data_IF_683349679523
#
_entry.id   IF_683349679523
#
_cell.length_a   1.000
_cell.length_b   1.000
_cell.length_c   1.000
_cell.angle_alpha   90.00
_cell.angle_beta   90.00
_cell.angle_gamma   90.00
#
_symmetry.space_group_name_H-M   'P 1'
#
loop_
_entity.id
_entity.type
_entity.pdbx_description
1 polymer ?
#
# COMPACT_ATOMS: atom_id res chain seq x y z
N UNK A 1 13.60 -9.69 -29.07
CA UNK A 1 14.14 -10.80 -28.53
C UNK A 1 14.81 -11.21 -27.14
N UNK A 2 13.78 -11.34 -25.77
CA UNK A 2 14.24 -11.13 -24.20
C UNK A 2 15.43 -12.19 -24.21
N UNK A 3 16.78 -11.66 -24.53
CA UNK A 3 18.33 -12.32 -24.29
C UNK A 3 18.88 -11.55 -23.16
N UNK A 4 19.39 -12.44 -22.14
CA UNK A 4 19.85 -12.09 -21.14
C UNK A 4 21.64 -11.40 -21.01
N UNK A 5 21.87 -10.26 -20.78
CA UNK A 5 22.73 -9.54 -21.10
C UNK A 5 23.42 -9.28 -19.71
N UNK A 6 24.68 -8.82 -19.52
CA UNK A 6 25.57 -8.09 -18.72
C UNK A 6 24.59 -7.29 -18.07
N UNK A 7 24.90 -7.29 -16.77
CA UNK A 7 23.86 -6.36 -15.50
C UNK A 7 22.52 -7.26 -15.51
N UNK A 8 21.81 -7.98 -16.56
CA UNK A 8 20.52 -8.18 -16.22
C UNK A 8 20.10 -8.95 -14.99
N UNK A 9 19.02 -8.67 -14.65
CA UNK A 9 18.40 -9.47 -13.22
C UNK A 9 18.06 -10.76 -13.87
N UNK A 10 18.35 -12.06 -13.51
CA UNK A 10 17.45 -12.94 -13.37
C UNK A 10 17.67 -14.12 -12.12
N UNK A 11 16.21 -14.26 -12.03
CA UNK A 11 16.01 -15.35 -11.40
C UNK A 11 16.19 -17.09 -11.60
N UNK A 12 17.14 -17.14 -11.18
CA UNK A 12 17.77 -19.16 -10.92
C UNK A 12 16.63 -19.65 -10.20
N UNK A 13 15.64 -20.55 -10.55
CA UNK A 13 14.85 -21.39 -10.74
C UNK A 13 14.92 -22.90 -10.28
N UNK A 14 15.29 -23.11 -9.59
CA UNK A 14 15.05 -24.80 -9.17
C UNK A 14 13.87 -24.99 -8.88
N UNK A 15 13.09 -25.18 -7.75
CA UNK A 15 11.48 -25.07 -7.28
C UNK A 15 10.96 -24.33 -6.27
N UNK A 16 9.92 -24.43 -5.86
CA UNK A 16 9.48 -23.43 -5.24
C UNK A 16 9.69 -22.81 -3.83
N UNK A 17 10.58 -22.98 -2.89
CA UNK A 17 11.59 -23.08 -2.11
C UNK A 17 13.19 -22.69 -2.15
N UNK A 18 13.87 -22.95 -3.38
CA UNK A 18 14.75 -22.81 -4.01
C UNK A 18 14.84 -21.52 -4.87
N UNK A 19 15.20 -20.79 -4.62
CA UNK A 19 15.04 -19.50 -5.86
C UNK A 19 16.15 -18.52 -5.62
N UNK A 20 17.14 -18.23 -6.55
CA UNK A 20 18.10 -16.62 -6.25
C UNK A 20 17.68 -15.72 -7.27
N UNK A 21 17.75 -14.75 -6.64
CA UNK A 21 17.95 -13.38 -7.77
C UNK A 21 19.07 -12.95 -7.57
N UNK A 22 19.32 -12.90 -9.08
CA UNK A 22 20.85 -12.30 -9.02
C UNK A 22 21.16 -11.62 -10.21
N UNK A 23 22.29 -10.36 -10.07
CA UNK A 23 22.49 -9.75 -11.28
C UNK A 23 23.52 -10.25 -11.84
N UNK A 24 23.62 -10.87 -13.22
CA UNK A 24 24.59 -11.20 -13.95
C UNK A 24 25.66 -10.22 -13.99
N UNK A 25 27.12 -10.82 -13.77
CA UNK A 25 28.00 -10.67 -14.28
C UNK A 25 28.76 -11.76 -14.97
N UNK A 26 29.59 -11.26 -15.30
CA UNK A 26 30.58 -12.35 -16.76
C UNK A 26 31.18 -12.96 -15.20
N UNK A 27 32.24 -12.21 -14.67
CA UNK A 27 33.00 -12.70 -14.22
C UNK A 27 32.33 -13.55 -12.56
N UNK A 28 31.31 -13.80 -12.62
CA UNK A 28 31.04 -14.30 -11.22
C UNK A 28 30.55 -15.74 -11.29
N UNK A 29 30.24 -16.37 -10.32
CA UNK A 29 29.04 -17.26 -10.62
C UNK A 29 27.91 -17.64 -9.23
N UNK A 30 27.05 -18.09 -9.52
CA UNK A 30 26.02 -18.43 -8.63
C UNK A 30 26.61 -20.18 -7.71
N UNK A 31 27.12 -19.71 -6.46
CA UNK A 31 27.18 -20.89 -5.70
C UNK A 31 25.93 -21.22 -4.69
N UNK A 32 25.90 -22.63 -4.89
CA UNK A 32 24.55 -23.13 -3.93
C UNK A 32 24.25 -24.91 -3.91
N UNK A 33 23.86 -24.97 -2.98
CA UNK A 33 24.03 -26.73 -2.31
C UNK A 33 23.45 -27.33 -3.81
N UNK A 34 23.16 -27.04 -4.66
CA UNK A 34 22.37 -28.00 -5.61
C UNK A 34 23.78 -28.02 -7.20
N UNK A 35 24.80 -27.40 -6.76
CA UNK A 35 25.97 -26.69 -7.83
C UNK A 35 26.26 -25.24 -8.31
N UNK A 36 27.44 -25.16 -8.51
CA UNK A 36 27.63 -24.15 -9.28
C UNK A 36 27.28 -23.65 -10.86
N UNK A 37 27.02 -22.70 -10.81
CA UNK A 37 26.15 -21.72 -12.39
C UNK A 37 27.41 -20.80 -12.43
N UNK A 38 27.83 -20.53 -13.24
CA UNK A 38 28.71 -19.69 -14.14
C UNK A 38 27.75 -18.73 -14.69
N UNK A 39 27.77 -17.36 -14.04
CA UNK A 39 27.06 -16.35 -14.63
C UNK A 39 27.35 -16.05 -16.39
N UNK A 40 28.39 -16.33 -17.22
CA UNK A 40 28.68 -16.50 -18.23
C UNK A 40 27.88 -17.16 -19.21
N UNK A 41 27.57 -18.14 -18.64
CA UNK A 41 26.40 -19.36 -19.05
C UNK A 41 25.08 -18.79 -19.52
N UNK A 42 24.80 -18.08 -18.74
CA UNK A 42 23.41 -17.53 -19.09
C UNK A 42 23.50 -15.85 -19.99
N UNK A 43 24.45 -15.65 -19.97
CA UNK A 43 24.43 -14.42 -21.50
C UNK A 43 24.53 -15.10 -22.45
N UNK A 44 23.25 -14.30 -23.30
CA UNK A 44 23.23 -14.67 -24.59
C UNK A 44 21.52 -15.67 -25.20
N UNK A 45 21.37 -16.35 -23.74
CA UNK A 45 20.44 -17.11 -23.28
C UNK A 45 19.02 -16.19 -23.42
N UNK A 46 18.13 -17.01 -23.89
CA UNK A 46 16.67 -15.99 -23.69
C UNK A 46 16.21 -16.86 -22.17
N UNK A 47 15.48 -15.51 -21.87
CA UNK A 47 14.23 -15.76 -20.17
C UNK A 47 13.62 -16.77 -20.56
N UNK A 48 13.57 -17.93 -19.57
CA UNK A 48 12.67 -19.21 -19.40
C UNK A 48 13.74 -20.31 -20.21
N UNK A 49 15.21 -19.92 -20.59
CA UNK A 49 16.04 -21.46 -21.02
C UNK A 49 15.89 -21.91 -19.56
N UNK A 50 17.27 -22.81 -19.82
CA UNK A 50 17.50 -23.73 -18.62
C UNK A 50 18.96 -23.81 -18.31
N UNK A 51 19.66 -24.30 -17.30
CA UNK A 51 21.31 -23.98 -17.33
C UNK A 51 21.22 -25.24 -16.38
N UNK A 52 22.39 -26.05 -16.44
CA UNK A 52 22.52 -27.41 -15.58
C UNK A 52 24.04 -26.64 -14.94
N UNK A 53 23.81 -27.07 -13.65
CA UNK A 53 25.03 -26.88 -12.40
C UNK A 53 26.15 -27.95 -12.97
N UNK A 54 27.45 -28.10 -12.37
CA UNK A 54 28.35 -28.68 -12.00
C UNK A 54 27.83 -30.17 -11.63
N UNK A 55 26.38 -30.31 -10.90
CA UNK A 55 26.33 -31.38 -10.22
C UNK A 55 25.05 -32.23 -10.94
N UNK A 56 24.87 -31.78 -12.05
CA UNK A 56 23.44 -32.40 -13.27
C UNK A 56 22.29 -32.08 -12.78
N UNK A 57 22.14 -30.76 -11.60
CA UNK A 57 20.88 -30.20 -11.76
C UNK A 57 20.50 -29.05 -12.40
N UNK A 58 19.25 -29.06 -12.89
CA UNK A 58 18.63 -28.39 -14.13
C UNK A 58 17.63 -27.02 -12.87
N UNK A 59 18.35 -25.81 -14.01
CA UNK A 59 17.57 -24.47 -12.94
C UNK A 59 17.29 -23.29 -14.07
N UNK A 60 16.03 -23.00 -14.25
CA UNK A 60 15.72 -22.09 -15.29
C UNK A 60 15.97 -20.90 -15.15
N UNK A 61 16.42 -19.55 -16.09
CA UNK A 61 16.49 -18.65 -15.83
C UNK A 61 15.21 -18.08 -16.35
N UNK A 62 14.99 -17.20 -14.97
CA UNK A 62 13.33 -16.73 -15.13
C UNK A 62 13.65 -14.64 -15.03
N UNK A 63 12.79 -14.56 -15.89
CA UNK A 63 12.72 -12.74 -15.48
C UNK A 63 12.04 -12.87 -13.97
N UNK A 64 12.58 -11.84 -12.94
CA UNK A 64 12.19 -11.45 -11.92
C UNK A 64 11.40 -10.50 -12.32
N UNK A 65 10.06 -10.95 -11.41
CA UNK A 65 8.41 -10.49 -11.42
C UNK A 65 8.93 -9.10 -9.85
N UNK A 66 8.08 -8.27 -9.61
CA UNK A 66 7.90 -7.58 -8.79
C UNK A 66 8.12 -8.34 -7.38
N UNK A 67 7.30 -8.92 -7.05
CA UNK A 67 7.11 -10.12 -6.40
C UNK A 67 8.11 -11.07 -5.36
N UNK A 68 9.13 -11.34 -6.50
CA UNK A 68 10.43 -11.77 -6.31
C UNK A 68 11.71 -10.84 -5.79
N UNK A 69 11.63 -9.83 -6.34
CA UNK A 69 11.85 -8.36 -5.75
C UNK A 69 12.03 -8.36 -4.16
N UNK A 70 10.36 -8.27 -3.62
CA UNK A 70 9.68 -8.19 -2.69
C UNK A 70 10.46 -9.37 -1.80
N UNK A 71 10.25 -10.13 -1.95
CA UNK A 71 10.57 -11.26 -1.21
C UNK A 71 12.14 -11.95 -1.07
N UNK A 72 13.11 -11.22 -1.59
CA UNK A 72 14.29 -11.39 -2.00
C UNK A 72 15.18 -10.15 -1.34
N UNK A 73 14.48 -9.40 -0.69
CA UNK A 73 14.79 -7.62 -0.71
C UNK A 73 15.89 -7.71 0.87
N UNK A 74 17.11 -7.37 0.73
CA UNK A 74 17.52 -7.03 2.07
C UNK A 74 16.95 -6.51 3.34
N UNK A 75 15.94 -7.35 4.50
CA UNK A 75 15.52 -7.16 5.65
C UNK A 75 16.71 -5.84 6.26
N UNK A 76 15.87 -4.89 6.97
CA UNK A 76 15.87 -4.15 8.06
C UNK A 76 14.92 -4.04 8.83
N UNK A 77 13.76 -3.97 8.31
CA UNK A 77 12.52 -4.28 9.13
C UNK A 77 11.82 -4.61 8.26
N UNK A 78 10.57 -5.47 9.21
CA UNK A 78 9.30 -6.34 8.52
C UNK A 78 9.36 -5.92 7.65
N UNK A 79 8.77 -6.20 6.39
CA UNK A 79 8.64 -6.24 4.85
C UNK A 79 7.11 -5.57 4.95
N UNK A 80 6.29 -5.07 4.11
CA UNK A 80 4.94 -5.52 4.01
C UNK A 80 4.65 -6.33 2.59
N UNK A 81 3.72 -7.39 2.90
CA UNK A 81 4.11 -8.78 1.95
C UNK A 81 3.16 -8.39 0.65
N UNK A 82 3.44 -8.82 -0.74
CA UNK A 82 2.85 -9.06 -2.04
C UNK A 82 1.34 -8.86 -1.91
N UNK A 83 0.68 -9.85 -0.93
CA UNK A 83 -0.69 -9.96 -0.25
C UNK A 83 -1.49 -8.48 -0.21
N UNK A 84 -1.18 -7.52 0.22
CA UNK A 84 -1.31 -6.35 1.10
C UNK A 84 -0.65 -5.60 0.57
N UNK A 85 0.37 -5.48 -0.62
CA UNK A 85 0.97 -4.70 -1.26
C UNK A 85 -0.10 -4.68 -2.67
N UNK A 86 -0.81 -5.34 -3.03
CA UNK A 86 -1.26 -6.05 -4.42
C UNK A 86 -3.23 -5.05 -4.19
N UNK A 87 -3.79 -5.59 -2.60
CA UNK A 87 -5.17 -4.92 -2.74
C UNK A 87 -4.69 -3.38 -2.27
N UNK A 88 -3.33 -2.55 -1.76
CA UNK A 88 -2.87 -1.11 -1.45
C UNK A 88 -3.48 -0.68 -2.86
N UNK A 89 -2.62 -1.29 -3.73
CA UNK A 89 -2.36 -1.03 -5.43
C UNK A 89 -3.62 -1.10 -6.16
N UNK A 90 -4.40 -1.83 -6.04
CA UNK A 90 -5.86 -1.88 -6.57
C UNK A 90 -7.05 -1.03 -6.08
N UNK A 91 -7.12 -1.04 -4.81
CA UNK A 91 -8.07 -0.26 -3.51
C UNK A 91 -7.59 1.15 -3.95
N UNK A 92 -6.66 1.65 -3.58
CA UNK A 92 -5.94 2.68 -3.79
C UNK A 92 -6.29 3.60 -4.97
N UNK A 93 -6.24 2.73 -6.29
CA UNK A 93 -6.33 3.26 -7.51
C UNK A 93 -4.45 3.95 -7.86
N UNK A 94 -4.06 3.18 -7.53
CA UNK A 94 -2.75 3.15 -7.96
C UNK A 94 -1.96 3.26 -9.72
N UNK A 95 -1.75 4.66 -9.78
CA UNK A 95 -1.60 4.08 -11.87
C UNK A 95 -0.43 4.93 -12.08
N UNK A 96 -0.04 4.41 -13.30
CA UNK A 96 0.76 5.65 -13.63
C UNK A 96 0.50 7.06 -14.17
N UNK A 97 1.55 7.70 -13.58
CA UNK A 97 1.70 9.40 -13.59
C UNK A 97 1.52 10.13 -12.79
N UNK A 98 1.23 9.21 -10.94
CA UNK A 98 0.65 9.72 -10.21
C UNK A 98 1.68 9.67 -8.85
N UNK A 99 1.55 10.98 -8.26
CA UNK A 99 2.53 11.29 -7.45
C UNK A 99 2.24 10.58 -5.53
N UNK A 100 2.52 9.94 -4.94
CA UNK A 100 2.81 8.94 -4.20
C UNK A 100 3.74 9.09 -2.70
N UNK A 101 3.09 9.67 -1.63
CA UNK A 101 3.77 9.87 -0.22
C UNK A 101 4.03 8.54 -0.06
N UNK A 102 5.20 8.19 0.84
CA UNK A 102 5.05 7.12 1.21
C UNK A 102 5.79 7.60 3.01
N UNK A 103 5.27 7.07 4.45
CA UNK A 103 6.04 7.49 5.60
C UNK A 103 6.03 6.33 5.77
N UNK A 104 7.39 6.10 6.35
CA UNK A 104 8.03 4.59 7.05
C UNK A 104 8.31 3.80 5.87
N UNK A 105 9.56 4.79 5.34
CA UNK A 105 10.29 3.63 3.96
C UNK A 105 10.93 2.25 4.36
N UNK A 106 11.51 1.46 5.65
CA UNK A 106 11.46 0.47 6.19
C UNK A 106 12.72 -0.35 4.91
N UNK A 107 12.38 -1.53 4.55
CA UNK A 107 13.49 -1.80 3.84
C UNK A 107 13.20 -1.46 2.11
N UNK A 108 11.93 -0.45 2.03
CA UNK A 108 12.02 -0.27 0.48
C UNK A 108 11.06 -1.05 -0.24
N UNK A 109 10.54 -2.02 0.58
CA UNK A 109 9.32 -3.11 -0.19
C UNK A 109 8.55 -2.32 -0.96
N UNK A 110 7.85 -1.82 0.01
CA UNK A 110 6.57 -1.14 -1.09
C UNK A 110 6.70 -0.04 -2.15
N UNK A 111 7.69 0.59 -1.38
CA UNK A 111 8.45 1.98 -2.21
C UNK A 111 8.82 1.34 -3.62
N UNK A 112 9.61 0.34 -3.48
CA UNK A 112 10.09 -0.11 -4.88
C UNK A 112 8.43 -1.01 -5.99
N UNK A 113 7.53 -1.42 -5.26
CA UNK A 113 5.81 -1.63 -6.17
C UNK A 113 5.84 -0.90 -6.72
N UNK A 114 5.25 -0.07 -5.79
CA UNK A 114 4.53 1.35 -6.43
C UNK A 114 5.28 2.02 -7.53
N UNK A 115 6.41 2.47 -6.97
CA UNK A 115 7.24 3.49 -7.89
C UNK A 115 7.56 2.33 -9.40
N UNK A 116 7.84 1.62 -9.48
CA UNK A 116 7.41 0.24 -10.97
C UNK A 116 6.14 0.19 -11.56
N UNK A 117 5.12 1.00 -10.74
CA UNK A 117 3.80 1.11 -11.54
C UNK A 117 3.16 2.47 -11.69
N UNK A 118 3.69 3.33 -11.18
CA UNK A 118 3.55 4.89 -11.25
C UNK A 118 4.34 5.11 -12.32
N UNK A 119 5.98 4.67 -12.38
CA UNK A 119 6.76 5.03 -13.81
C UNK A 119 5.77 4.77 -15.43
N UNK A 120 6.39 5.64 -16.49
CA UNK A 120 7.59 6.39 -16.53
C UNK A 120 7.35 8.05 -16.06
N UNK A 121 6.08 8.71 -15.64
CA UNK A 121 5.97 9.66 -15.48
C UNK A 121 5.36 10.20 -13.86
N UNK A 122 5.42 9.41 -13.03
CA UNK A 122 4.61 9.31 -11.61
C UNK A 122 6.30 9.26 -11.03
N UNK A 123 5.48 9.37 -9.22
CA UNK A 123 7.26 9.71 -8.96
C UNK A 123 6.60 8.97 -7.66
N UNK A 124 7.14 8.33 -6.23
CA UNK A 124 7.36 8.57 -5.18
C UNK A 124 8.01 8.95 -4.60
N UNK A 125 7.84 9.47 -2.59
CA UNK A 125 8.66 10.24 -2.18
C UNK A 125 7.97 9.58 -0.82
N UNK A 126 9.33 9.14 -0.55
CA UNK A 126 9.53 8.14 1.04
C UNK A 126 10.06 8.92 2.30
N UNK A 127 9.59 8.80 3.16
CA UNK A 127 10.53 9.56 4.23
C UNK A 127 10.56 8.49 5.44
N UNK A 128 11.93 8.32 5.78
CA UNK A 128 12.20 7.79 7.12
C UNK A 128 13.07 8.66 7.93
N UNK A 129 12.87 8.52 9.46
CA UNK A 129 13.93 9.01 10.17
C UNK A 129 15.38 8.24 10.53
N UNK A 130 15.11 6.59 10.33
CA UNK A 130 16.67 5.72 10.29
C UNK A 130 16.99 5.72 9.59
N UNK A 131 17.97 6.37 8.97
CA UNK A 131 19.73 6.92 8.19
C UNK A 131 19.83 5.07 7.61
N UNK A 132 19.86 4.12 8.36
CA UNK A 132 20.25 2.84 7.87
C UNK A 132 19.26 2.28 7.77
N UNK A 133 17.87 1.97 7.55
CA UNK A 133 17.03 1.65 6.91
C UNK A 133 16.58 2.06 5.73
N UNK A 134 17.50 3.74 5.68
CA UNK A 134 17.35 4.70 3.81
C UNK A 134 18.39 3.81 3.11
N UNK A 135 19.57 3.59 3.49
CA UNK A 135 20.57 2.97 3.08
C UNK A 135 20.12 1.55 2.59
N UNK A 136 19.54 0.93 3.37
CA UNK A 136 19.21 -0.85 2.40
C UNK A 136 17.82 -0.19 1.82
N UNK A 137 17.17 0.12 1.78
CA UNK A 137 15.88 0.94 1.27
C UNK A 137 16.90 1.33 -0.26
N UNK A 138 17.72 2.04 -0.68
CA UNK A 138 18.31 2.69 -1.54
C UNK A 138 18.89 1.41 -2.21
N UNK A 139 19.71 0.60 -1.57
CA UNK A 139 20.09 -0.79 -2.41
C UNK A 139 18.94 -1.67 -2.88
N UNK A 140 17.92 -2.06 -2.54
CA UNK A 140 16.86 -2.47 -2.65
C UNK A 140 15.88 -1.50 -3.86
N UNK A 141 15.70 -0.30 -3.77
CA UNK A 141 14.90 0.17 -4.71
C UNK A 141 15.82 0.18 -6.20
N UNK A 142 17.34 0.14 -5.97
CA UNK A 142 18.38 0.14 -6.88
C UNK A 142 17.71 -1.18 -7.80
N UNK A 143 18.49 -2.16 -6.79
CA UNK A 143 17.91 -3.98 -7.52
C UNK A 143 16.73 -3.77 -8.23
N UNK A 144 15.55 -3.45 -7.82
CA UNK A 144 14.49 -3.47 -8.64
C UNK A 144 14.98 -2.48 -9.60
N UNK A 145 15.28 -1.34 -9.90
CA UNK A 145 15.48 -0.66 -10.90
C UNK A 145 14.47 0.44 -11.18
N UNK A 146 14.32 1.11 -9.96
CA UNK A 146 12.89 1.59 -9.62
C UNK A 146 13.85 3.35 -9.02
N UNK A 147 15.30 3.12 -9.04
CA UNK A 147 15.49 4.48 -8.21
C UNK A 147 15.28 5.68 -9.30
N UNK A 148 15.21 5.66 -10.52
CA UNK A 148 15.01 7.47 -11.00
C UNK A 148 13.66 7.93 -10.88
N UNK A 149 12.53 7.10 -10.28
CA UNK A 149 10.84 7.10 -9.85
C UNK A 149 10.62 7.48 -7.97
N UNK A 150 12.19 7.31 -7.64
CA UNK A 150 11.85 7.53 -5.92
C UNK A 150 12.36 8.56 -5.82
N UNK A 151 12.21 9.62 -4.79
CA UNK A 151 13.30 10.17 -3.48
C UNK A 151 12.61 10.02 -2.39
N UNK A 152 13.88 9.95 -1.52
CA UNK A 152 14.52 9.52 -0.45
C UNK A 152 14.02 10.62 0.28
N UNK A 153 13.60 11.00 2.09
CA UNK A 153 13.99 11.96 2.67
C UNK A 153 14.11 11.52 3.82
N UNK A 154 15.46 11.37 4.27
CA UNK A 154 15.65 11.59 6.04
C UNK A 154 15.18 12.45 6.91
N UNK A 155 13.65 12.43 6.85
CA UNK A 155 13.08 13.39 7.57
C UNK A 155 11.81 12.87 8.78
N UNK A 156 11.56 13.47 9.59
CA UNK A 156 10.55 13.13 10.69
C UNK A 156 9.14 13.64 10.28
N UNK A 157 7.85 13.84 9.52
CA UNK A 157 6.79 14.53 9.12
C UNK A 157 5.92 14.42 10.17
N UNK A 158 6.43 13.85 11.56
CA UNK A 158 5.84 14.35 12.73
C UNK A 158 5.70 15.51 13.64
N UNK A 159 6.78 16.15 13.21
CA UNK A 159 7.53 16.89 13.68
C UNK A 159 7.80 18.58 12.76
N UNK A 160 7.54 18.12 11.59
CA UNK A 160 7.66 18.89 10.38
C UNK A 160 6.70 20.39 10.68
N UNK A 161 7.23 21.74 10.93
CA UNK A 161 6.60 22.61 10.88
C UNK A 161 6.05 23.45 9.39
N UNK A 162 6.66 22.87 8.23
CA UNK A 162 5.70 22.87 7.08
C UNK A 162 5.71 21.70 5.94
N UNK A 163 5.10 21.08 5.55
CA UNK A 163 4.65 19.89 4.39
C UNK A 163 5.20 20.52 3.44
N UNK A 164 6.30 19.93 3.19
CA UNK A 164 7.28 19.83 2.07
C UNK A 164 7.20 19.21 0.72
N UNK A 165 5.44 18.67 1.21
CA UNK A 165 5.06 18.54 0.00
C UNK A 165 3.68 19.27 -0.06
N UNK A 166 2.68 18.83 -1.62
CA UNK A 166 1.64 19.16 -1.96
C UNK A 166 0.67 18.00 -2.65
N UNK A 167 -0.52 18.54 -3.00
CA UNK A 167 -0.72 17.64 -4.31
C UNK A 167 -0.98 16.07 -4.30
N UNK A 168 -0.35 15.24 -3.35
CA UNK A 168 -0.21 13.78 -3.54
C UNK A 168 -1.77 12.94 -4.23
N UNK A 169 -1.05 12.16 -4.59
CA UNK A 169 -2.55 11.68 -5.07
C UNK A 169 -3.04 10.44 -4.11
N UNK A 170 -2.11 9.84 -4.04
CA UNK A 170 -2.02 8.67 -2.29
C UNK A 170 -0.84 8.54 -1.49
N UNK A 171 -1.33 8.40 -0.11
CA UNK A 171 -0.20 8.68 0.75
C UNK A 171 -0.60 7.20 1.32
N UNK A 172 0.65 6.69 1.70
CA UNK A 172 1.21 5.31 2.16
C UNK A 172 1.52 5.41 3.53
N UNK A 173 1.18 4.91 5.05
CA UNK A 173 1.91 4.97 6.01
C UNK A 173 2.24 3.91 6.85
N UNK A 174 3.53 3.55 7.11
CA UNK A 174 4.20 2.14 7.96
C UNK A 174 4.61 2.94 8.98
N UNK A 175 3.71 3.26 9.95
CA UNK A 175 4.61 3.65 11.43
C UNK A 175 3.97 2.68 12.18
N UNK A 176 4.95 2.70 13.66
CA UNK A 176 4.15 2.68 15.18
C UNK A 176 2.93 3.15 15.40
N UNK A 177 2.76 4.01 15.45
CA UNK A 177 1.97 5.53 15.62
C UNK A 177 0.93 6.37 14.11
N UNK A 178 0.39 5.98 13.27
CA UNK A 178 0.36 6.54 12.17
C UNK A 178 -0.76 7.53 12.55
N UNK A 179 -1.64 7.36 13.30
CA UNK A 179 -3.06 8.51 13.76
C UNK A 179 -2.04 10.01 13.93
N UNK A 180 -0.97 10.26 14.36
CA UNK A 180 -0.23 10.96 14.54
C UNK A 180 0.27 12.05 13.79
N UNK A 181 0.06 11.52 12.24
CA UNK A 181 0.25 12.10 11.27
C UNK A 181 -0.52 12.73 10.35
N UNK A 182 -1.97 12.01 10.36
CA UNK A 182 -2.97 12.22 10.03
C UNK A 182 -3.69 13.86 9.50
N UNK A 183 -3.11 15.04 10.46
CA UNK A 183 -3.29 16.31 10.40
C UNK A 183 -2.48 16.66 8.84
N UNK A 184 -1.17 15.83 8.86
CA UNK A 184 -0.06 16.42 8.32
C UNK A 184 -0.31 16.05 6.75
N UNK A 185 -0.87 14.50 6.64
CA UNK A 185 -1.28 13.63 5.61
C UNK A 185 -2.44 14.40 4.97
N UNK A 186 -3.49 15.12 5.19
CA UNK A 186 -4.59 15.65 5.13
C UNK A 186 -4.00 17.13 4.49
N UNK A 187 -3.08 17.54 4.89
CA UNK A 187 -2.82 18.90 4.19
C UNK A 187 -2.21 18.41 2.64
N UNK A 188 -1.15 17.31 2.67
CA UNK A 188 -0.63 16.90 1.46
C UNK A 188 -1.11 16.42 0.27
N UNK A 189 -2.42 15.80 0.62
CA UNK A 189 -2.84 14.76 0.15
C UNK A 189 -4.17 16.40 -1.14
N UNK A 190 -4.14 15.72 -2.33
CA UNK A 190 -5.34 15.88 -3.15
C UNK A 190 -7.00 15.45 -2.76
N UNK A 191 -7.94 16.37 -3.12
CA UNK A 191 -9.42 16.62 -2.88
C UNK A 191 -9.38 15.30 -3.55
N UNK A 192 -10.11 13.86 -3.31
CA UNK A 192 -10.42 12.68 -3.48
C UNK A 192 -9.14 11.67 -3.56
N UNK A 193 -8.07 12.43 -3.09
CA UNK A 193 -7.28 11.26 -2.69
C UNK A 193 -7.03 10.20 -2.23
N UNK A 194 -6.27 9.27 -1.83
CA UNK A 194 -6.79 7.90 -0.99
C UNK A 194 -5.05 7.81 0.41
N UNK A 195 -5.57 7.48 1.39
CA UNK A 195 -4.81 6.92 2.05
C UNK A 195 -4.91 5.68 2.28
N UNK A 196 -3.45 4.98 2.75
CA UNK A 196 -3.55 3.74 3.24
C UNK A 196 -2.71 3.92 4.80
N UNK A 197 -3.07 3.23 5.36
CA UNK A 197 -2.41 3.26 6.75
C UNK A 197 -1.94 1.77 7.28
N UNK A 198 -0.85 1.34 7.44
CA UNK A 198 -0.54 -0.19 7.72
C UNK A 198 -0.25 -0.29 9.21
N UNK A 199 -1.58 -1.10 9.79
CA UNK A 199 -1.37 -1.21 11.50
C UNK A 199 -1.27 -2.51 11.75
N UNK A 200 -0.04 -3.59 12.39
CA UNK A 200 -0.17 -4.46 13.14
C UNK A 200 -0.91 -4.86 14.53
N UNK A 201 -1.28 -3.83 14.52
CA UNK A 201 -2.59 -4.24 16.20
C UNK A 201 -4.05 -3.54 15.94
N UNK A 202 -4.90 -4.05 15.84
CA UNK A 202 -5.86 -3.67 16.36
C UNK A 202 -6.29 -2.79 17.35
N UNK A 203 -5.53 -2.17 18.59
CA UNK A 203 -4.89 -0.98 19.21
C UNK A 203 -4.68 0.34 18.08
N UNK A 204 -3.78 -0.21 17.22
CA UNK A 204 -3.52 1.06 16.60
C UNK A 204 -4.39 1.41 15.34
N UNK A 205 -5.02 0.26 14.72
CA UNK A 205 -6.46 0.44 14.28
C UNK A 205 -7.54 1.38 14.06
N UNK A 206 -7.99 1.19 15.64
CA UNK A 206 -9.07 1.94 16.60
C UNK A 206 -8.37 3.40 16.65
N UNK A 207 -7.12 3.59 16.97
CA UNK A 207 -6.59 5.16 17.22
C UNK A 207 -6.48 5.86 15.99
N UNK A 208 -5.91 4.82 14.87
CA UNK A 208 -6.17 5.25 13.19
C UNK A 208 -7.15 6.21 12.58
N UNK A 209 -8.24 5.10 13.32
CA UNK A 209 -9.62 5.54 12.63
C UNK A 209 -10.79 6.19 13.01
N UNK A 210 -10.08 6.60 14.52
CA UNK A 210 -10.70 7.74 15.27
C UNK A 210 -9.96 9.48 14.34
N UNK A 211 -8.90 8.88 14.21
CA UNK A 211 -8.32 10.08 13.81
C UNK A 211 -8.50 10.32 12.58
N UNK A 212 -8.99 9.16 11.46
CA UNK A 212 -9.04 9.86 10.30
C UNK A 212 -10.43 10.69 10.18
N UNK A 213 -11.47 9.77 11.30
CA UNK A 213 -12.45 10.63 11.55
C UNK A 213 -12.86 12.08 11.82
N UNK A 214 -12.00 11.99 12.68
CA UNK A 214 -11.83 13.90 13.36
C UNK A 214 -11.19 14.91 12.26
N UNK A 215 -10.02 14.03 11.55
CA UNK A 215 -9.84 14.80 10.36
C UNK A 215 -10.83 14.62 9.32
N UNK A 216 -11.61 14.37 9.25
CA UNK A 216 -12.66 14.48 8.37
C UNK A 216 -12.70 14.12 6.81
N UNK A 217 -11.91 12.77 7.30
CA UNK A 217 -11.60 11.45 5.83
C UNK A 217 -13.16 10.63 5.99
N UNK A 218 -13.06 10.18 4.63
CA UNK A 218 -14.92 9.62 4.47
C UNK A 218 -14.38 8.31 3.52
N UNK A 219 -14.94 7.37 3.41
CA UNK A 219 -14.43 5.48 2.79
C UNK A 219 -13.81 4.85 3.75
N UNK A 220 -13.84 5.28 4.86
CA UNK A 220 -12.87 4.46 6.24
C UNK A 220 -12.98 3.07 6.02
N UNK A 221 -12.68 2.07 5.51
CA UNK A 221 -12.63 1.06 5.56
C UNK A 221 -11.15 0.17 6.09
N UNK A 222 -11.35 -0.64 6.96
CA UNK A 222 -10.55 -1.80 7.55
C UNK A 222 -10.43 -3.19 7.56
N UNK A 223 -9.47 -3.40 7.16
CA UNK A 223 -9.11 -5.00 6.47
C UNK A 223 -8.02 -5.27 7.27
N UNK A 224 -8.45 -7.06 7.01
CA UNK A 224 -7.16 -7.87 7.18
C UNK A 224 -7.01 -9.19 5.63
N UNK A 225 -5.92 -9.27 5.58
CA UNK A 225 -6.12 -10.62 4.16
C UNK A 225 -4.83 -11.58 4.86
N UNK A 226 -5.92 -12.77 4.20
CA UNK A 226 -5.34 -14.04 4.48
C UNK A 226 -4.81 -14.72 3.36
N UNK A 227 -3.34 -15.08 3.27
CA UNK A 227 -3.72 -15.54 1.87
C UNK A 227 -2.92 -17.29 2.15
N UNK A 228 -3.90 -17.89 1.74
CA UNK A 228 -4.15 -19.49 2.05
C UNK A 228 -3.52 -19.78 0.58
N UNK A 229 -2.21 -20.84 0.52
CA UNK A 229 -1.63 -21.17 -0.51
C UNK A 229 -1.85 -23.23 -0.41
N UNK A 230 -2.27 -23.67 -1.72
CA UNK A 230 -2.62 -24.68 -1.69
C UNK A 230 -1.52 -25.61 -2.54
N UNK A 231 -1.35 -26.74 -1.61
CA UNK A 231 -0.21 -27.37 -2.80
C UNK A 231 -1.40 -28.55 -3.69
N UNK A 232 -1.26 -28.28 -5.32
CA UNK A 232 -2.55 -28.90 -5.21
C UNK A 232 -1.29 -30.04 -6.53
N UNK A 233 -1.78 -31.39 -6.14
CA UNK A 233 -0.80 -32.93 -6.70
C UNK A 233 -2.04 -33.91 -6.94
N UNK A 234 -1.86 -34.59 -7.76
CA UNK A 234 -2.38 -35.56 -8.29
C UNK A 234 -2.73 -36.41 -6.82
N UNK A 235 -3.73 -36.62 -6.41
CA UNK A 235 -4.28 -37.12 -5.17
C UNK A 235 -4.29 -36.75 -4.06
N UNK A 236 -3.83 -35.76 -4.10
CA UNK A 236 -2.80 -35.23 -3.05
C UNK A 236 -3.37 -33.01 -2.85
N UNK A 237 -3.99 -32.92 -3.29
CA UNK A 237 -4.97 -31.58 -3.01
C UNK A 237 -5.00 -31.04 -1.83
N UNK A 238 -4.35 -30.07 -1.26
CA UNK A 238 -4.93 -30.06 -0.14
C UNK A 238 -4.15 -28.16 0.30
N UNK A 239 -4.83 -27.85 1.11
CA UNK A 239 -4.09 -26.19 1.95
C UNK A 239 -2.54 -26.79 2.50
N UNK A 240 -1.80 -25.59 2.16
CA UNK A 240 -0.18 -26.00 2.33
C UNK A 240 -0.56 -26.00 4.00
N UNK A 241 0.51 -26.42 4.59
CA UNK A 241 0.30 -26.04 6.15
C UNK A 241 1.54 -24.94 6.72
N UNK A 242 2.00 -24.61 5.12
CA UNK A 242 2.64 -23.56 5.74
C UNK A 242 2.12 -22.47 5.30
N UNK A 243 1.76 -21.31 6.46
CA UNK A 243 0.99 -19.73 5.97
C UNK A 243 1.08 -19.09 7.11
N UNK A 244 1.66 -17.59 6.61
CA UNK A 244 1.77 -16.85 7.46
C UNK A 244 0.25 -16.08 8.09
N UNK A 245 -0.34 -16.59 9.07
CA UNK A 245 -1.48 -16.01 9.18
C UNK A 245 -1.90 -14.70 9.58
N UNK A 246 -0.95 -13.73 10.66
CA UNK A 246 -1.45 -12.45 10.62
C UNK A 246 0.05 -11.79 9.84
N UNK A 247 -0.31 -10.80 9.26
CA UNK A 247 0.93 -10.00 8.98
C UNK A 247 0.29 -8.22 9.71
N UNK A 248 -0.57 -7.49 9.37
CA UNK A 248 -1.08 -6.45 9.48
C UNK A 248 -2.50 -6.20 9.31
N UNK A 249 -3.28 -5.28 9.70
CA UNK A 249 -4.49 -4.57 9.22
C UNK A 249 -4.13 -3.59 8.10
N UNK A 250 -4.96 -3.08 7.34
CA UNK A 250 -4.88 -2.27 6.43
C UNK A 250 -5.98 -1.27 6.38
N UNK A 251 -6.22 0.14 6.76
CA UNK A 251 -6.86 1.48 6.68
C UNK A 251 -6.70 1.97 5.34
N UNK A 252 -7.84 2.19 5.02
CA UNK A 252 -8.01 2.63 3.93
C UNK A 252 -8.95 3.85 3.97
N UNK A 253 -8.55 5.06 3.43
CA UNK A 253 -9.55 6.20 3.84
C UNK A 253 -9.57 7.12 2.60
N UNK A 254 -10.48 7.88 2.04
CA UNK A 254 -10.20 9.37 0.83
C UNK A 254 -10.69 10.75 1.69
N UNK A 255 -9.90 11.82 1.29
CA UNK A 255 -10.19 12.86 1.57
C UNK A 255 -11.20 13.35 0.79
N UNK A 256 -12.37 14.17 1.88
CA UNK A 256 -13.40 14.61 0.75
C UNK A 256 -13.58 15.93 1.38
N UNK A 257 -13.74 17.07 0.52
CA UNK A 257 -14.56 18.35 1.24
C UNK A 257 -15.65 18.26 1.63
N UNK A 258 -16.09 18.57 2.72
CA UNK A 258 -17.33 18.84 3.46
C UNK A 258 -18.19 20.71 2.96
N UNK A 259 -19.11 20.50 2.33
CA UNK A 259 -19.80 21.99 2.01
C UNK A 259 -19.71 22.81 3.61
N UNK A 260 -19.04 23.99 3.78
CA UNK A 260 -19.70 24.47 4.88
C UNK A 260 -21.31 24.78 4.98
N UNK A 261 -21.72 24.76 5.30
CA UNK A 261 -22.88 25.05 5.10
C UNK A 261 -23.12 26.77 5.49
N UNK A 262 -23.56 27.66 4.73
CA UNK A 262 -23.75 28.86 4.97
C UNK A 262 -24.98 29.31 5.61
N UNK A 263 -24.61 29.38 7.07
CA UNK A 263 -25.82 29.86 7.87
C UNK A 263 -26.33 30.89 6.83
N UNK A 264 -27.60 30.42 6.69
CA UNK A 264 -28.52 31.62 6.27
C UNK A 264 -28.72 32.21 6.97
N UNK A 265 -28.70 33.52 7.07
CA UNK A 265 -28.80 34.84 7.88
C UNK A 265 -30.40 34.61 8.05
N UNK A 266 -31.10 34.41 8.71
CA UNK A 266 -32.37 34.60 9.32
C UNK A 266 -32.70 36.38 9.09
N UNK A 267 -32.72 36.81 7.88
CA UNK A 267 -33.27 38.03 8.14
C UNK A 267 -34.85 38.09 8.57
N UNK A 268 -35.01 38.80 9.70
CA UNK A 268 -36.37 38.98 10.29
C UNK A 268 -36.96 40.30 10.02
N UNK A 269 -37.99 39.89 8.92
CA UNK A 269 -38.85 40.69 8.28
C UNK A 269 -40.04 40.95 9.20
N UNK A 270 -40.11 41.67 10.13
CA UNK A 270 -41.36 42.11 10.71
C UNK A 270 -42.17 42.41 10.09
N UNK A 271 -43.02 41.83 10.49
CA UNK A 271 -44.60 42.40 9.45
C UNK A 271 -45.72 42.81 10.61
N UNK A 272 -45.77 43.97 11.04
CA UNK A 272 -47.09 44.73 11.35
C UNK A 272 -48.40 43.89 11.57
N UNK A 273 -48.99 44.22 12.74
CA UNK A 273 -50.45 43.65 13.01
C UNK A 273 -51.52 43.96 12.22
N UNK A 274 -52.29 43.39 12.21
CA UNK A 274 -53.69 43.93 11.89
C UNK A 274 -54.84 42.94 12.35
N UNK A 275 -55.00 42.94 13.45
CA UNK A 275 -56.18 42.77 14.16
C UNK A 275 -57.60 42.47 12.90
N UNK A 276 -58.34 41.53 13.13
CA UNK A 276 -59.81 41.30 12.92
C UNK A 276 -60.28 40.02 13.84
N UNK A 277 -61.19 40.59 14.57
CA UNK A 277 -62.14 39.57 15.55
C UNK A 277 -63.03 39.07 14.41
N UNK A 278 -63.62 37.54 14.05
CA UNK A 278 -64.83 37.56 15.15
C UNK A 278 -64.87 36.01 15.20
N UNK A 279 -65.55 35.50 15.78
CA UNK A 279 -66.59 34.95 17.10
C UNK A 279 -67.24 33.34 16.42
N UNK A 280 -67.07 32.55 17.49
CA UNK A 280 -68.16 31.75 17.91
C UNK A 280 -68.52 30.70 16.96
N UNK A 281 -68.57 29.10 17.02
CA UNK A 281 -69.59 28.46 17.54
C UNK A 281 -68.94 26.74 18.20
N UNK A 282 -69.17 26.31 18.77
CA UNK A 282 -69.14 25.25 19.49
C UNK A 282 -69.92 24.01 19.12
N UNK A 283 -69.45 22.53 19.03
CA UNK A 283 -70.28 21.97 19.25
C UNK A 283 -69.31 20.22 19.67
N UNK A 284 -69.67 19.98 20.95
CA UNK A 284 -69.47 18.60 21.62
C UNK A 284 -69.84 17.59 20.59
N UNK A 285 -69.11 16.29 21.03
CA UNK A 285 -69.35 15.12 21.49
C UNK A 285 -68.68 13.75 21.06
N UNK A 286 -68.21 13.65 22.25
CA UNK A 286 -68.35 12.23 22.56
C UNK A 286 -67.70 10.76 22.29
N UNK A 287 -67.16 9.80 22.91
CA UNK A 287 -66.92 8.88 23.24
C UNK A 287 -67.07 7.45 22.55
N UNK A 288 -66.37 6.61 22.07
CA UNK A 288 -66.23 5.47 22.85
C UNK A 288 -64.99 4.50 22.37
N UNK A 289 -64.32 4.04 23.40
CA UNK A 289 -63.65 2.66 24.01
C UNK A 289 -63.93 1.64 23.34
N UNK A 290 -63.23 0.71 23.24
CA UNK A 290 -62.74 -0.71 23.36
C UNK A 290 -61.59 -1.22 22.38
N UNK A 291 -60.80 -1.65 22.99
CA UNK A 291 -60.25 -3.10 23.70
C UNK A 291 -60.41 -4.35 22.93
N UNK A 292 -59.41 -4.66 22.92
CA UNK A 292 -58.88 -6.25 22.25
C UNK A 292 -58.61 -6.59 21.31
N UNK A 293 -57.83 -7.56 20.74
CA UNK A 293 -56.98 -8.80 21.64
C UNK A 293 -55.81 -8.73 20.97
#
# INVERSE_FOLDING_TARGET
MNKIKQNSPVLFYFNHSKKWLVKISKKDSLHTHIGVIKHSDAIGKEYGSRLTTNKDKYVYLLKPTMYDYVMKIQHGTQIVYPKDIGYIIARAGIESGQKILEIGTGSGSLTSCVASIVKPRGHVYTFDVDENFMKIAAKNIEKAGVSKYVTQHNQDLKTAKKMPLKDMDVELIDLGDPWVVIPQVREMLKGSGSIFAICPTMNQLEKLTMALVENEFTDIESTEHILRTIEAREGKTRHSFQGIGHTTYLCFARKAFFARETKKSSSKTSKSASKTTTKTTKKTTKKTSKKTA
#
